data_IF_016001130268
#
_entry.id   IF_016001130268
#
_cell.length_a   1.000
_cell.length_b   1.000
_cell.length_c   1.000
_cell.angle_alpha   90.00
_cell.angle_beta   90.00
_cell.angle_gamma   90.00
#
_symmetry.space_group_name_H-M   'P 1'
#
loop_
_entity.id
_entity.type
_entity.pdbx_description
1 polymer ?
#
# COMPACT_ATOMS: atom_id res chain seq x y z
N UNK A 1 12.41 -24.01 -3.24
CA UNK A 1 12.77 -23.02 -2.66
C UNK A 1 12.26 -21.66 -1.98
N UNK A 2 11.25 -21.66 -2.67
CA UNK A 2 10.41 -20.31 -2.40
C UNK A 2 9.62 -20.35 -1.47
N UNK A 3 9.30 -21.44 -1.19
CA UNK A 3 8.37 -21.96 0.69
C UNK A 3 9.59 -21.56 1.63
N UNK A 4 10.71 -21.94 1.80
CA UNK A 4 11.70 -22.02 2.90
C UNK A 4 12.21 -20.50 3.11
N UNK A 5 11.91 -19.64 1.80
CA UNK A 5 12.50 -18.17 1.71
C UNK A 5 11.37 -17.38 2.57
N UNK A 6 10.16 -17.07 2.44
CA UNK A 6 9.30 -17.14 2.99
C UNK A 6 9.31 -17.06 4.51
N UNK A 7 9.18 -18.59 4.82
CA UNK A 7 9.36 -18.82 6.31
C UNK A 7 10.47 -18.06 6.85
N UNK A 8 11.66 -18.18 6.44
CA UNK A 8 12.63 -17.60 7.17
C UNK A 8 12.73 -16.10 6.90
N UNK A 9 12.18 -15.30 6.37
CA UNK A 9 11.50 -14.07 6.72
C UNK A 9 10.83 -13.53 7.67
N UNK A 10 10.06 -15.00 7.92
CA UNK A 10 9.37 -14.53 9.81
C UNK A 10 10.22 -15.37 10.42
N UNK A 11 10.60 -16.39 10.41
CA UNK A 11 11.92 -16.81 11.02
C UNK A 11 13.09 -16.56 11.83
N UNK A 12 13.36 -15.39 11.23
CA UNK A 12 14.42 -14.68 11.59
C UNK A 12 15.95 -15.95 11.57
N UNK A 13 16.83 -15.79 10.40
CA UNK A 13 18.06 -16.13 9.89
C UNK A 13 18.90 -17.27 10.59
N UNK A 14 18.37 -18.04 11.43
CA UNK A 14 19.40 -18.79 12.72
C UNK A 14 18.60 -20.33 12.53
N UNK A 15 18.07 -20.70 11.24
CA UNK A 15 17.28 -22.43 11.67
C UNK A 15 18.11 -23.38 10.17
N UNK A 16 19.56 -22.59 9.39
CA UNK A 16 19.95 -23.44 8.18
C UNK A 16 21.19 -23.60 8.43
N UNK A 17 21.92 -24.22 9.87
CA UNK A 17 23.45 -25.28 10.06
C UNK A 17 22.20 -26.49 10.08
N UNK A 18 22.71 -27.16 8.99
CA UNK A 18 22.71 -28.82 9.27
C UNK A 18 21.05 -29.93 8.76
N UNK A 19 21.09 -29.57 7.32
CA UNK A 19 20.60 -31.13 7.10
C UNK A 19 21.50 -31.37 5.76
N UNK A 20 22.24 -32.55 6.15
CA UNK A 20 22.55 -33.22 5.61
C UNK A 20 21.61 -34.80 4.99
N UNK A 21 21.76 -34.41 3.87
CA UNK A 21 20.65 -35.51 2.95
C UNK A 21 21.68 -36.52 2.45
N UNK A 22 22.37 -37.24 3.54
CA UNK A 22 23.25 -38.56 2.91
C UNK A 22 22.30 -39.85 3.50
N UNK A 23 22.34 -40.82 3.00
CA UNK A 23 22.05 -42.13 2.84
C UNK A 23 20.60 -43.06 2.88
N UNK A 24 21.12 -43.58 1.62
CA UNK A 24 20.02 -44.59 1.55
C UNK A 24 20.48 -45.84 2.53
N UNK A 25 19.14 -46.75 2.84
CA UNK A 25 19.86 -48.23 3.24
C UNK A 25 18.88 -48.60 4.51
N UNK A 26 17.82 -49.42 4.40
CA UNK A 26 17.08 -50.14 5.69
C UNK A 26 15.74 -50.36 5.68
N UNK A 27 15.26 -51.13 4.79
CA UNK A 27 13.50 -51.49 5.93
C UNK A 27 13.67 -51.89 6.74
N UNK A 28 13.52 -51.28 7.66
CA UNK A 28 13.30 -51.61 8.99
C UNK A 28 11.62 -50.59 9.44
N UNK A 29 10.40 -51.65 9.78
CA UNK A 29 9.14 -50.85 9.94
C UNK A 29 9.06 -50.05 11.65
N UNK A 30 9.02 -48.74 11.04
CA UNK A 30 9.33 -47.61 12.38
C UNK A 30 8.84 -47.92 13.68
N UNK A 31 9.60 -48.70 14.91
CA UNK A 31 8.89 -48.96 15.87
C UNK A 31 7.95 -47.96 16.20
N UNK A 32 7.08 -47.88 17.25
CA UNK A 32 6.11 -46.75 17.99
C UNK A 32 6.85 -46.14 18.45
N UNK A 33 8.02 -46.06 19.00
CA UNK A 33 8.65 -44.88 19.49
C UNK A 33 9.48 -44.10 18.29
N UNK A 34 9.69 -44.49 17.20
CA UNK A 34 10.37 -43.73 16.56
C UNK A 34 9.05 -42.89 15.59
N UNK A 35 7.85 -43.56 15.84
CA UNK A 35 7.20 -42.81 15.35
C UNK A 35 6.00 -41.24 16.19
N UNK A 36 6.72 -41.56 17.71
CA UNK A 36 6.29 -40.67 18.44
C UNK A 36 7.34 -40.04 18.33
N UNK A 37 8.43 -40.29 18.61
CA UNK A 37 9.73 -39.49 17.98
C UNK A 37 9.43 -37.86 17.08
N UNK A 38 9.29 -38.98 15.57
CA UNK A 38 8.94 -38.36 14.33
C UNK A 38 7.58 -36.75 14.55
N UNK A 39 6.78 -37.10 15.45
CA UNK A 39 5.32 -36.65 15.36
C UNK A 39 5.77 -35.39 16.45
N UNK A 40 6.19 -35.80 17.36
CA UNK A 40 7.14 -34.80 18.28
C UNK A 40 7.71 -33.49 18.25
N UNK A 41 8.56 -34.26 17.39
CA UNK A 41 9.48 -33.42 16.73
C UNK A 41 8.87 -32.44 15.42
N UNK A 42 7.65 -33.29 14.72
CA UNK A 42 6.90 -32.24 13.83
C UNK A 42 6.04 -31.23 14.71
N UNK A 43 5.28 -31.67 15.88
CA UNK A 43 4.75 -30.57 16.37
C UNK A 43 5.65 -29.61 17.05
N UNK A 44 7.03 -29.92 17.73
CA UNK A 44 7.77 -28.60 17.81
C UNK A 44 8.31 -27.73 16.45
N UNK A 45 8.31 -28.37 15.72
CA UNK A 45 8.52 -27.60 14.48
C UNK A 45 7.17 -26.76 13.90
N UNK A 46 5.65 -27.50 14.31
CA UNK A 46 4.77 -26.56 14.03
C UNK A 46 4.24 -25.58 14.93
N UNK A 47 4.87 -25.76 16.24
CA UNK A 47 4.57 -24.77 17.51
C UNK A 47 5.58 -23.49 16.97
N UNK A 48 7.13 -23.95 16.75
CA UNK A 48 7.85 -23.05 16.22
C UNK A 48 7.38 -22.05 14.90
N UNK A 49 7.44 -22.57 13.78
CA UNK A 49 6.40 -22.36 12.64
C UNK A 49 5.37 -20.79 13.22
N UNK A 50 4.37 -21.35 14.32
CA UNK A 50 2.95 -20.64 14.69
C UNK A 50 3.79 -19.40 15.28
N UNK A 51 4.79 -19.70 16.59
CA UNK A 51 5.22 -18.78 17.10
C UNK A 51 5.88 -17.44 16.30
N UNK A 52 6.23 -18.24 15.01
CA UNK A 52 7.02 -17.01 14.13
C UNK A 52 6.46 -16.53 13.00
N UNK A 53 5.09 -17.22 12.91
CA UNK A 53 3.85 -16.38 12.03
C UNK A 53 2.90 -15.62 12.97
N UNK A 54 3.17 -15.55 13.92
CA UNK A 54 2.43 -14.34 14.67
C UNK A 54 2.37 -12.93 14.01
N UNK A 55 1.47 -12.66 13.74
CA UNK A 55 1.21 -10.86 12.91
C UNK A 55 0.58 -10.22 14.10
N UNK A 56 1.14 -9.45 14.45
CA UNK A 56 0.21 -8.23 15.23
C UNK A 56 -0.01 -6.87 14.64
N UNK A 57 -1.30 -6.81 13.91
CA UNK A 57 -2.10 -5.20 13.36
C UNK A 57 -1.06 -4.05 14.14
N UNK A 58 -0.30 -3.53 13.55
CA UNK A 58 0.12 -1.96 13.63
C UNK A 58 -0.26 -1.15 12.18
N UNK A 59 -0.57 -0.50 12.58
CA UNK A 59 -0.79 1.36 11.64
C UNK A 59 0.59 2.36 11.93
N UNK A 60 1.07 2.47 11.17
CA UNK A 60 2.18 3.32 11.19
C UNK A 60 1.17 4.61 11.03
N UNK A 61 1.94 5.59 12.19
CA UNK A 61 1.07 6.70 12.57
C UNK A 61 1.74 8.17 11.75
N UNK A 62 0.75 8.86 11.12
CA UNK A 62 1.34 10.00 10.46
C UNK A 62 1.42 11.10 11.31
N UNK A 63 2.38 12.02 11.22
CA UNK A 63 2.04 13.39 11.57
C UNK A 63 1.20 14.04 11.18
N UNK A 64 0.34 15.16 12.00
CA UNK A 64 0.17 16.31 11.30
C UNK A 64 0.98 17.03 10.43
N UNK A 65 0.37 17.96 9.48
CA UNK A 65 1.38 18.29 8.87
C UNK A 65 1.38 19.96 9.09
N UNK A 66 1.90 20.62 8.59
CA UNK A 66 1.97 22.16 8.62
C UNK A 66 0.88 22.71 7.31
N UNK A 67 -0.09 23.86 7.75
CA UNK A 67 -0.83 24.21 6.83
C UNK A 67 -0.13 24.94 5.86
N UNK A 68 1.45 25.44 5.64
CA UNK A 68 1.99 26.20 5.48
C UNK A 68 2.34 25.15 3.91
N UNK A 69 3.16 23.89 4.81
CA UNK A 69 3.40 23.06 3.46
C UNK A 69 2.39 22.47 2.75
N UNK A 70 1.11 22.15 3.04
CA UNK A 70 -0.12 21.35 2.69
C UNK A 70 -0.23 22.69 1.74
N UNK A 71 -0.06 24.39 1.49
CA UNK A 71 -0.50 24.90 0.66
C UNK A 71 0.83 24.66 -0.56
N UNK A 72 1.57 24.57 -0.40
CA UNK A 72 2.52 23.78 -1.43
C UNK A 72 2.01 22.73 -2.04
N UNK A 73 2.34 21.91 -1.22
CA UNK A 73 1.60 20.66 -2.05
C UNK A 73 0.49 20.40 -2.91
N UNK A 74 -0.92 21.15 -1.63
CA UNK A 74 -1.92 21.01 -2.75
C UNK A 74 -1.99 21.92 -4.05
N UNK A 75 -0.82 22.61 -4.01
CA UNK A 75 -1.23 23.39 -5.44
C UNK A 75 -0.20 22.61 -6.58
N UNK A 76 0.58 22.19 -5.60
CA UNK A 76 1.44 20.99 -6.56
C UNK A 76 0.58 20.52 -7.38
N UNK A 77 0.05 19.41 -6.25
CA UNK A 77 -0.66 18.04 -6.67
C UNK A 77 -1.89 18.31 -7.29
N UNK A 78 -2.43 19.54 -7.65
CA UNK A 78 -3.53 19.59 -8.70
C UNK A 78 -3.18 19.72 -10.00
N UNK A 79 -2.35 20.70 -10.18
CA UNK A 79 -1.72 20.77 -11.26
C UNK A 79 -0.75 19.64 -11.69
N UNK A 80 -0.39 19.11 -11.39
CA UNK A 80 0.32 17.33 -11.08
C UNK A 80 -0.43 16.61 -11.96
N UNK A 81 -1.61 16.63 -10.77
CA UNK A 81 -2.86 15.14 -11.26
C UNK A 81 -3.23 16.02 -12.74
N UNK A 82 -3.56 17.01 -13.07
CA UNK A 82 -4.47 18.06 -14.23
C UNK A 82 -2.93 17.82 -15.43
N UNK A 83 -1.35 17.32 -15.23
CA UNK A 83 -1.00 17.33 -16.41
C UNK A 83 -0.56 15.95 -16.66
N UNK A 84 -0.68 14.65 -15.41
CA UNK A 84 -0.35 13.22 -15.54
C UNK A 84 -1.03 12.38 -17.29
N UNK A 85 -1.78 13.01 -17.55
CA UNK A 85 -2.43 12.81 -19.19
C UNK A 85 -1.47 12.83 -20.21
N UNK A 86 -0.74 13.73 -20.14
CA UNK A 86 0.23 14.32 -21.15
C UNK A 86 1.55 12.81 -21.57
N UNK A 87 1.69 12.60 -20.26
CA UNK A 87 3.28 11.19 -20.23
C UNK A 87 4.19 11.80 -20.39
N UNK A 88 4.13 13.08 -20.72
CA UNK A 88 5.72 13.72 -20.94
C UNK A 88 6.96 13.20 -20.03
N UNK A 89 8.13 12.96 -20.16
CA UNK A 89 8.78 13.07 -18.89
C UNK A 89 9.57 14.30 -19.34
N UNK A 90 10.09 14.66 -18.10
CA UNK A 90 10.83 16.08 -18.12
C UNK A 90 10.12 17.20 -18.21
N UNK A 91 8.76 17.21 -18.50
CA UNK A 91 7.32 18.16 -18.99
C UNK A 91 7.90 19.72 -17.95
N UNK A 92 7.43 20.34 -18.54
CA UNK A 92 7.67 21.84 -18.43
C UNK A 92 7.12 22.60 -16.67
N UNK A 93 5.62 21.82 -17.04
CA UNK A 93 4.82 21.89 -15.85
C UNK A 93 5.65 21.18 -14.82
N UNK A 94 5.38 19.58 -14.76
CA UNK A 94 6.28 19.07 -13.60
C UNK A 94 7.55 19.72 -12.86
N UNK A 95 8.64 20.07 -13.87
CA UNK A 95 9.52 20.79 -13.37
C UNK A 95 9.41 22.12 -12.85
N UNK A 96 8.92 22.67 -13.25
CA UNK A 96 8.03 23.80 -12.76
C UNK A 96 7.10 24.12 -11.28
N UNK A 97 6.86 22.65 -10.81
CA UNK A 97 6.38 22.26 -9.77
C UNK A 97 7.23 21.92 -8.89
N UNK A 98 8.27 20.92 -9.08
CA UNK A 98 9.21 20.41 -8.69
C UNK A 98 9.94 21.04 -7.58
N UNK A 99 10.24 22.54 -7.40
CA UNK A 99 10.57 23.17 -6.09
C UNK A 99 9.33 23.30 -5.06
N UNK A 100 8.25 23.25 -5.00
CA UNK A 100 7.27 23.14 -4.29
C UNK A 100 7.39 21.80 -3.39
N UNK A 101 7.22 20.54 -4.41
CA UNK A 101 7.24 19.41 -3.80
C UNK A 101 8.51 19.25 -2.85
N UNK A 102 9.76 19.58 -3.41
CA UNK A 102 11.27 19.90 -2.81
C UNK A 102 11.17 20.46 -1.31
N UNK A 103 10.98 22.08 -1.17
CA UNK A 103 10.31 22.74 -0.70
C UNK A 103 9.21 22.03 0.38
N UNK A 104 8.41 21.43 0.37
CA UNK A 104 7.32 21.07 1.43
C UNK A 104 8.01 20.24 1.86
N UNK A 105 8.56 19.11 1.59
CA UNK A 105 9.14 17.35 1.85
C UNK A 105 10.54 17.75 2.77
N UNK A 106 11.09 18.83 2.63
CA UNK A 106 12.27 19.38 3.54
C UNK A 106 11.77 20.22 4.80
N UNK A 107 11.03 20.47 4.51
CA UNK A 107 9.55 20.86 5.53
C UNK A 107 8.89 19.79 6.22
N UNK A 108 9.04 18.82 5.77
CA UNK A 108 8.22 17.80 6.89
C UNK A 108 7.11 17.28 6.49
N UNK A 109 6.19 17.66 5.47
CA UNK A 109 5.41 17.29 4.48
C UNK A 109 5.74 15.66 3.97
N UNK A 110 5.33 14.59 4.58
CA UNK A 110 5.85 13.19 3.79
C UNK A 110 4.54 13.18 2.25
N UNK A 111 3.76 13.57 2.35
CA UNK A 111 2.85 13.71 1.24
C UNK A 111 3.62 14.16 0.00
N UNK A 112 4.06 15.26 0.44
CA UNK A 112 4.93 15.89 -1.00
C UNK A 112 6.50 15.04 -1.11
N UNK A 113 7.35 14.57 0.01
CA UNK A 113 8.08 13.98 -0.17
C UNK A 113 7.40 12.59 -0.99
N UNK A 114 6.76 11.43 -0.97
CA UNK A 114 6.55 10.89 -1.33
C UNK A 114 5.97 10.67 -2.59
N UNK A 115 5.18 11.95 -2.94
CA UNK A 115 4.84 12.19 -4.48
C UNK A 115 6.43 12.62 -5.43
N UNK A 116 7.16 13.19 -4.51
CA UNK A 116 8.29 13.66 -5.49
C UNK A 116 9.22 12.58 -5.80
N UNK A 117 9.06 11.56 -4.91
CA UNK A 117 9.79 10.50 -5.15
C UNK A 117 9.14 9.31 -6.32
N UNK A 118 7.99 10.03 -6.41
CA UNK A 118 7.32 9.30 -6.90
C UNK A 118 7.69 9.73 -8.83
N UNK A 119 7.86 11.41 -9.06
CA UNK A 119 7.27 12.03 -9.61
C UNK A 119 9.07 11.68 -10.39
N UNK A 120 10.09 11.74 -9.49
CA UNK A 120 11.48 11.68 -10.41
C UNK A 120 11.85 9.62 -10.30
N UNK A 121 11.70 8.70 -9.93
CA UNK A 121 11.52 8.03 -10.62
C UNK A 121 10.98 7.59 -11.82
N UNK A 122 9.53 8.34 -12.26
CA UNK A 122 8.98 7.85 -13.14
C UNK A 122 9.38 9.13 -14.15
N UNK A 123 10.60 9.65 -14.09
CA UNK A 123 11.35 10.64 -14.72
C UNK A 123 10.56 12.20 -15.49
N UNK A 124 8.95 12.26 -14.32
CA UNK A 124 8.25 13.35 -14.43
C UNK A 124 9.19 14.60 -14.20
N UNK A 125 9.73 14.28 -12.87
CA UNK A 125 10.33 15.87 -12.74
C UNK A 125 12.17 15.36 -13.01
N UNK A 126 12.58 16.08 -13.52
CA UNK A 126 14.02 15.87 -13.93
C UNK A 126 14.98 16.48 -12.73
N UNK A 127 15.89 15.78 -12.72
CA UNK A 127 17.20 15.96 -11.94
C UNK A 127 18.34 15.27 -12.61
N UNK A 128 19.37 16.29 -11.68
CA UNK A 128 20.97 15.60 -11.86
C UNK A 128 21.37 14.53 -11.67
N UNK A 129 20.49 14.09 -10.59
CA UNK A 129 20.98 13.07 -9.74
C UNK A 129 19.94 12.47 -9.01
N UNK A 130 18.60 11.73 -10.06
CA UNK A 130 17.58 11.21 -9.39
C UNK A 130 17.48 10.51 -8.20
N UNK A 131 18.50 9.52 -8.91
CA UNK A 131 18.55 8.27 -7.67
C UNK A 131 19.14 9.05 -6.42
N UNK A 132 19.99 9.16 -6.23
CA UNK A 132 20.57 10.45 -4.88
C UNK A 132 19.22 10.86 -4.39
N UNK A 133 18.51 11.65 -5.39
CA UNK A 133 17.53 13.07 -4.41
C UNK A 133 16.69 11.77 -4.18
N UNK A 134 16.12 10.82 -4.44
CA UNK A 134 14.93 9.34 -4.04
C UNK A 134 15.68 8.86 -2.89
N UNK A 135 16.65 8.43 -2.93
CA UNK A 135 17.27 7.93 -1.55
C UNK A 135 17.53 8.74 -0.57
N UNK A 136 18.09 10.30 -0.77
CA UNK A 136 18.12 11.29 0.05
C UNK A 136 16.34 11.82 0.98
N UNK A 137 15.34 11.74 0.37
CA UNK A 137 14.07 11.66 0.50
C UNK A 137 13.28 11.07 0.58
N UNK A 138 14.16 9.60 0.92
CA UNK A 138 13.65 8.66 1.66
C UNK A 138 14.21 8.28 3.41
N UNK A 139 15.78 8.80 3.10
CA UNK A 139 15.90 8.79 4.73
C UNK A 139 15.30 10.01 5.55
N UNK A 140 14.85 10.99 4.49
CA UNK A 140 14.33 12.48 5.45
C UNK A 140 12.61 11.61 6.04
N UNK A 141 12.07 10.98 4.71
CA UNK A 141 10.82 9.79 5.23
C UNK A 141 11.14 9.12 6.15
N UNK A 142 11.88 8.48 6.39
CA UNK A 142 12.52 7.55 7.66
C UNK A 142 11.98 7.99 8.82
N UNK A 143 12.52 9.18 9.04
CA UNK A 143 12.59 9.96 10.36
C UNK A 143 10.90 10.08 11.00
N UNK A 144 9.68 10.11 9.99
CA UNK A 144 8.59 10.40 10.53
C UNK A 144 7.84 9.18 9.40
N UNK A 145 7.82 8.60 8.82
CA UNK A 145 6.86 7.44 8.13
C UNK A 145 8.09 5.71 7.94
N UNK A 146 8.99 5.45 9.05
CA UNK A 146 9.73 4.82 8.82
C UNK A 146 9.34 3.23 8.43
N UNK A 147 8.29 2.96 8.36
CA UNK A 147 7.08 1.62 7.49
C UNK A 147 7.45 1.98 6.41
N UNK A 148 6.76 3.10 6.18
CA UNK A 148 6.82 3.62 4.38
C UNK A 148 8.65 3.04 3.85
N UNK A 149 9.14 4.06 4.50
CA UNK A 149 10.44 4.60 3.91
C UNK A 149 11.57 2.74 3.93
N UNK A 150 10.85 1.98 4.88
CA UNK A 150 11.57 0.17 4.40
C UNK A 150 10.93 0.13 3.37
N UNK A 151 9.28 0.20 3.11
CA UNK A 151 8.70 -0.77 2.20
C UNK A 151 9.37 0.43 0.76
N UNK A 152 9.30 1.53 1.06
CA UNK A 152 10.29 1.85 -0.81
C UNK A 152 11.71 0.97 -0.68
N UNK A 153 12.50 0.66 0.15
CA UNK A 153 13.77 1.03 0.38
C UNK A 153 13.56 -0.78 0.16
N UNK A 154 12.29 -1.58 0.10
CA UNK A 154 12.65 -2.79 -0.35
C UNK A 154 12.20 -2.81 -2.34
N UNK A 155 11.46 -2.06 -2.19
CA UNK A 155 11.20 -1.53 -3.65
C UNK A 155 12.28 -1.08 -4.35
N UNK A 156 13.21 -0.07 -4.20
CA UNK A 156 14.93 0.31 -4.23
C UNK A 156 15.39 -1.16 -4.89
N UNK A 157 15.46 -1.46 -3.79
CA UNK A 157 16.40 -3.34 -3.60
C UNK A 157 15.96 -4.43 -4.52
N UNK A 158 14.58 -4.19 -4.89
CA UNK A 158 13.80 -5.23 -5.93
C UNK A 158 14.28 -4.62 -7.61
N UNK A 159 14.15 -3.67 -7.82
CA UNK A 159 14.59 -3.20 -8.96
C UNK A 159 16.02 -2.99 -9.72
N UNK A 160 16.92 -2.77 -8.33
CA UNK A 160 18.48 -2.24 -8.29
C UNK A 160 17.97 -0.72 -8.20
N UNK A 161 17.49 -0.15 -7.69
CA UNK A 161 17.47 1.59 -8.46
C UNK A 161 18.52 2.15 -7.50
N UNK A 162 19.14 2.04 -7.61
CA UNK A 162 20.61 3.16 -6.90
C UNK A 162 21.18 1.97 -5.74
N UNK A 163 20.90 0.75 -5.15
CA UNK A 163 21.27 0.26 -4.34
C UNK A 163 21.17 -1.25 -4.45
N UNK A 164 22.01 -1.94 -3.77
CA UNK A 164 21.85 -3.61 -3.71
C UNK A 164 22.13 -3.80 -2.51
N UNK A 165 21.86 -5.51 -1.95
CA UNK A 165 21.76 -5.93 -0.88
C UNK A 165 22.69 -7.37 -1.42
N UNK A 166 22.38 -8.17 -0.55
CA UNK A 166 23.20 -9.80 -1.12
C UNK A 166 21.53 -10.61 -1.31
N UNK A 167 21.80 -11.78 -1.94
CA UNK A 167 20.68 -12.73 -2.48
C UNK A 167 19.36 -12.11 -1.35
N UNK A 168 18.36 -12.24 -2.03
CA UNK A 168 17.22 -12.24 -0.83
C UNK A 168 17.34 -10.88 0.15
N UNK A 169 18.23 -10.56 0.55
CA UNK A 169 18.30 -9.00 1.90
C UNK A 169 17.64 -8.30 1.38
N UNK A 170 16.69 -7.99 0.36
CA UNK A 170 15.73 -7.12 0.21
C UNK A 170 14.56 -7.59 1.19
N UNK A 171 14.04 -8.90 1.44
CA UNK A 171 13.10 -9.30 1.86
C UNK A 171 12.89 -8.34 3.48
N UNK A 172 14.16 -8.95 4.54
CA UNK A 172 14.46 -8.54 5.97
C UNK A 172 13.73 -7.03 5.72
N UNK A 173 13.71 -6.21 4.68
CA UNK A 173 12.87 -4.72 4.85
C UNK A 173 11.71 -4.84 3.86
N UNK A 174 11.35 -5.75 3.62
CA UNK A 174 10.06 -5.97 3.56
C UNK A 174 8.98 -6.51 4.93
N UNK A 175 9.93 -7.49 5.64
CA UNK A 175 9.05 -7.93 6.87
C UNK A 175 9.09 -6.59 8.25
N UNK A 176 10.52 -5.74 8.22
CA UNK A 176 10.67 -4.43 8.95
C UNK A 176 9.27 -3.27 8.24
N UNK A 177 9.36 -3.79 7.55
CA UNK A 177 8.28 -2.73 6.87
C UNK A 177 6.85 -3.20 7.27
N UNK A 178 6.47 -4.15 7.35
CA UNK A 178 5.23 -4.77 8.03
C UNK A 178 5.00 -5.05 8.97
N UNK A 179 6.02 -5.01 10.09
CA UNK A 179 5.89 -5.27 11.31
C UNK A 179 6.00 -3.77 12.02
N UNK A 180 6.42 -2.79 11.18
CA UNK A 180 6.31 -1.56 11.27
C UNK A 180 5.43 -0.84 11.61
N UNK A 181 4.42 -1.66 10.71
CA UNK A 181 2.47 -1.14 10.05
C UNK A 181 2.77 -0.34 8.87
N UNK A 182 3.40 -0.52 7.64
CA UNK A 182 3.28 -0.10 6.07
C UNK A 182 2.42 -1.26 5.40
N UNK A 183 1.26 -0.74 5.48
CA UNK A 183 -0.10 -1.53 4.73
C UNK A 183 0.27 -1.57 3.30
N UNK A 184 1.12 -1.18 2.99
CA UNK A 184 1.69 -2.00 1.32
C UNK A 184 2.39 -3.07 1.55
N UNK A 185 3.55 -2.71 2.67
CA UNK A 185 3.77 -4.11 3.27
C UNK A 185 3.61 -5.49 3.48
N UNK A 186 2.24 -5.09 4.66
CA UNK A 186 1.42 -6.17 4.60
C UNK A 186 0.90 -6.68 3.67
N UNK A 187 0.22 -6.43 2.59
CA UNK A 187 -0.45 -6.77 1.95
C UNK A 187 0.70 -7.99 0.50
N UNK A 188 1.45 -7.47 0.69
CA UNK A 188 2.47 -7.72 0.00
C UNK A 188 3.18 -9.37 0.48
N UNK A 189 3.67 -8.74 1.73
CA UNK A 189 3.23 -10.23 2.64
C UNK A 189 1.98 -10.89 2.57
N UNK A 190 0.99 -10.91 2.22
CA UNK A 190 -0.25 -11.69 2.63
C UNK A 190 -0.02 -11.96 1.13
N UNK A 191 0.17 -11.52 -0.21
CA UNK A 191 0.44 -12.22 -1.21
C UNK A 191 1.51 -13.44 -1.45
N UNK A 192 2.22 -13.18 -1.12
CA UNK A 192 3.61 -14.22 -1.09
C UNK A 192 3.43 -15.35 -0.05
N UNK A 193 2.32 -15.05 0.80
CA UNK A 193 1.92 -16.21 1.58
C UNK A 193 0.99 -17.32 1.08
N UNK A 194 0.46 -16.80 0.40
CA UNK A 194 -0.58 -17.10 -0.53
C UNK A 194 -0.44 -18.36 -1.78
N UNK A 195 1.47 -17.56 -2.13
CA UNK A 195 1.74 -18.07 -3.19
C UNK A 195 2.39 -19.76 -3.21
N UNK A 196 2.60 -19.90 -1.68
CA UNK A 196 3.03 -21.19 -1.13
C UNK A 196 2.11 -22.00 -0.90
N UNK A 197 2.86 -23.05 -2.31
CA UNK A 197 1.81 -24.41 -1.85
C UNK A 197 2.65 -25.44 -1.10
N UNK A 198 1.55 -25.65 0.17
CA UNK A 198 2.10 -26.58 1.10
C UNK A 198 0.76 -26.77 1.91
N UNK A 199 -0.23 -27.86 1.78
CA UNK A 199 -1.17 -28.22 2.85
C UNK A 199 -0.60 -28.09 4.08
N UNK A 200 0.17 -28.81 4.64
CA UNK A 200 0.07 -28.59 6.05
C UNK A 200 -0.14 -27.17 6.57
N UNK A 201 0.62 -26.18 6.24
CA UNK A 201 0.64 -24.70 6.72
C UNK A 201 -1.02 -23.86 6.27
N UNK A 202 -1.23 -24.90 5.57
CA UNK A 202 -2.38 -23.58 4.54
C UNK A 202 -3.14 -23.02 5.58
N UNK A 203 -3.84 -23.65 6.77
CA UNK A 203 -5.40 -22.77 7.26
C UNK A 203 -3.86 -21.81 8.16
N UNK A 204 -3.02 -21.83 8.47
CA UNK A 204 -2.37 -21.19 9.06
C UNK A 204 -2.17 -19.74 8.26
N UNK A 205 -1.65 -19.82 7.19
CA UNK A 205 -1.75 -19.12 6.23
C UNK A 205 -3.01 -18.00 5.76
N UNK A 206 -3.83 -19.45 5.85
CA UNK A 206 -5.19 -18.18 5.72
C UNK A 206 -5.49 -17.50 6.35
N UNK A 207 -5.07 -17.78 7.50
CA UNK A 207 -5.49 -16.64 8.93
C UNK A 207 -4.92 -15.42 8.97
N UNK A 208 -3.54 -16.11 8.57
CA UNK A 208 -2.69 -14.72 8.76
C UNK A 208 -3.00 -13.90 6.92
N UNK A 209 -3.36 -14.24 6.59
CA UNK A 209 -3.06 -13.78 4.89
C UNK A 209 -4.67 -12.69 5.45
N UNK A 210 -5.93 -12.93 6.23
CA UNK A 210 -6.63 -12.36 6.67
C UNK A 210 -6.71 -11.22 7.71
N UNK A 211 -5.54 -11.46 8.23
CA UNK A 211 -5.27 -10.05 9.74
C UNK A 211 -4.59 -9.39 8.59
N UNK A 212 -3.44 -9.55 7.90
CA UNK A 212 -2.28 -9.05 6.93
C UNK A 212 -3.50 -7.89 6.29
N UNK A 213 -4.26 -8.67 5.26
CA UNK A 213 -5.35 -7.90 4.43
C UNK A 213 -6.49 -6.70 5.34
N UNK A 214 -6.71 -7.45 6.18
CA UNK A 214 -7.66 -6.90 7.44
C UNK A 214 -7.00 -5.54 7.63
N UNK A 215 -5.56 -5.50 8.59
CA UNK A 215 -4.74 -4.41 8.87
C UNK A 215 -4.37 -3.17 7.80
N UNK A 216 -4.01 -4.12 6.60
CA UNK A 216 -3.93 -2.94 5.50
C UNK A 216 -5.12 -2.34 4.56
N UNK A 217 -6.19 -2.87 5.16
CA UNK A 217 -7.38 -2.62 4.31
C UNK A 217 -7.79 -1.09 5.65
N UNK A 218 -7.55 -1.62 6.74
CA UNK A 218 -7.82 -0.67 7.98
C UNK A 218 -6.99 0.86 7.12
N UNK A 219 -5.50 0.59 7.13
CA UNK A 219 -4.82 2.34 6.71
C UNK A 219 -5.22 2.20 5.72
N UNK A 220 -6.06 2.08 4.72
CA UNK A 220 -6.91 2.34 3.55
C UNK A 220 -6.41 1.75 2.09
N UNK A 221 -5.52 0.92 2.11
CA UNK A 221 -5.11 0.23 1.06
C UNK A 221 -6.12 -0.32 0.48
N UNK A 222 -7.12 -0.19 -1.06
CA UNK A 222 -7.83 -0.69 -1.62
C UNK A 222 -7.64 -1.83 -2.10
N UNK A 223 -6.45 -2.41 -2.28
CA UNK A 223 -6.24 -3.43 -2.93
C UNK A 223 -6.75 -4.64 -1.87
N UNK A 224 -6.10 -4.31 -1.01
CA UNK A 224 -6.21 -5.37 0.38
C UNK A 224 -7.57 -5.49 0.97
N UNK A 225 -8.31 -4.30 1.05
CA UNK A 225 -10.11 -4.86 1.11
C UNK A 225 -10.48 -5.43 0.19
N UNK A 226 -10.23 -5.17 -0.96
CA UNK A 226 -10.79 -5.99 -2.24
C UNK A 226 -10.81 -7.36 -1.87
N UNK A 227 -9.19 -7.65 -1.85
CA UNK A 227 -9.19 -9.42 -1.50
C UNK A 227 -9.57 -9.95 0.13
N UNK A 228 -9.51 -8.71 0.95
CA UNK A 228 -10.46 -9.46 2.40
C UNK A 228 -11.49 -9.86 1.69
N UNK A 229 -12.10 -9.09 0.78
CA UNK A 229 -13.97 -8.78 1.01
C UNK A 229 -14.17 -10.61 -0.17
N UNK A 230 -13.11 -10.85 -1.09
CA UNK A 230 -13.10 -12.19 -1.70
C UNK A 230 -12.79 -13.12 -0.53
N UNK A 231 -11.71 -13.13 0.20
CA UNK A 231 -11.68 -13.93 0.97
C UNK A 231 -13.00 -14.30 2.27
N UNK A 232 -13.53 -13.40 2.35
CA UNK A 232 -14.37 -13.39 3.36
C UNK A 232 -15.95 -13.81 2.60
N UNK A 233 -15.88 -13.44 1.37
CA UNK A 233 -16.85 -14.37 0.46
C UNK A 233 -16.69 -15.99 0.25
N UNK A 234 -15.40 -16.29 0.27
CA UNK A 234 -14.85 -17.65 -0.04
C UNK A 234 -15.70 -18.56 1.63
N UNK A 235 -15.35 -18.03 2.41
CA UNK A 235 -15.78 -18.71 3.80
C UNK A 235 -16.86 -17.76 3.73
N UNK A 236 -17.88 -17.56 2.95
CA UNK A 236 -19.45 -17.45 3.18
C UNK A 236 -19.43 -16.44 4.77
N UNK A 237 -18.66 -15.83 4.97
CA UNK A 237 -19.19 -14.84 5.48
C UNK A 237 -19.46 -13.63 4.51
N UNK A 238 -20.77 -13.55 4.24
CA UNK A 238 -20.90 -12.88 3.31
C UNK A 238 -21.55 -11.06 4.06
N UNK A 239 -21.45 -10.97 5.58
CA UNK A 239 -22.08 -9.37 5.88
C UNK A 239 -20.54 -8.82 5.87
N UNK A 240 -19.54 -9.62 6.43
CA UNK A 240 -18.14 -8.87 6.63
C UNK A 240 -17.72 -8.71 5.42
N UNK A 241 -17.64 -9.59 4.30
CA UNK A 241 -17.36 -9.35 3.00
C UNK A 241 -17.82 -7.95 2.15
N UNK A 242 -18.98 -7.50 2.60
CA UNK A 242 -19.34 -6.86 2.14
C UNK A 242 -19.02 -5.20 2.71
N UNK A 243 -18.57 -5.54 4.10
CA UNK A 243 -18.06 -4.26 4.66
C UNK A 243 -16.83 -4.15 4.03
N UNK A 244 -15.98 -5.49 3.84
CA UNK A 244 -14.38 -5.27 3.32
C UNK A 244 -14.69 -4.34 1.86
N UNK A 245 -15.93 -4.98 1.32
CA UNK A 245 -15.97 -4.35 -0.01
C UNK A 245 -16.04 -2.75 -0.18
N UNK A 246 -17.02 -2.76 1.05
CA UNK A 246 -17.18 -1.17 1.12
C UNK A 246 -16.17 -0.47 1.35
N UNK A 247 -15.10 -0.78 3.05
CA UNK A 247 -14.04 0.10 2.73
C UNK A 247 -13.32 0.07 1.45
N UNK A 248 -13.24 -0.96 0.37
CA UNK A 248 -12.36 -1.06 -0.47
C UNK A 248 -12.64 0.01 -1.47
N UNK A 249 -14.32 0.57 -1.69
CA UNK A 249 -14.60 1.64 -2.41
C UNK A 249 -14.15 2.84 -1.75
N UNK A 250 -14.33 3.00 -0.62
CA UNK A 250 -13.97 4.54 0.08
C UNK A 250 -12.17 4.62 -0.07
N UNK A 251 -11.74 2.95 0.12
CA UNK A 251 -10.28 2.93 -0.03
C UNK A 251 -9.76 3.52 -1.84
N UNK A 252 -11.05 3.54 -2.96
CA UNK A 252 -10.72 3.92 -4.55
C UNK A 252 -10.70 2.33 -5.41
N UNK A 253 -10.96 1.37 -4.47
CA UNK A 253 -11.03 0.32 -5.55
C UNK A 253 -12.09 -0.43 -6.49
N UNK A 254 -11.92 0.09 -7.74
CA UNK A 254 -12.55 0.06 -8.12
C UNK A 254 -13.53 -1.28 -8.68
N UNK A 255 -12.80 -2.78 -8.29
CA UNK A 255 -13.38 -3.99 -8.40
C UNK A 255 -14.35 -4.22 -7.14
N UNK A 256 -14.10 -3.63 -6.03
CA UNK A 256 -14.70 -3.36 -4.93
C UNK A 256 -15.69 -3.00 -5.39
N UNK A 257 -15.99 -1.90 -5.90
CA UNK A 257 -17.33 -1.28 -6.44
C UNK A 257 -18.39 -2.01 -6.90
N UNK A 258 -17.55 -3.00 -7.68
CA UNK A 258 -18.02 -4.07 -9.17
C UNK A 258 -19.04 -4.95 -8.67
N UNK A 259 -18.17 -5.27 -6.89
CA UNK A 259 -18.86 -6.33 -6.56
C UNK A 259 -19.85 -5.72 -5.68
N UNK A 260 -19.96 -4.81 -5.39
CA UNK A 260 -21.35 -4.26 -4.60
C UNK A 260 -22.53 -3.95 -5.71
N UNK A 261 -21.94 -3.58 -7.11
CA UNK A 261 -22.95 -3.46 -7.96
C UNK A 261 -23.55 -4.31 -8.57
N UNK A 262 -23.17 -5.61 -8.58
CA UNK A 262 -23.43 -6.77 -8.73
C UNK A 262 -24.29 -6.93 -7.97
N UNK A 263 -23.53 -7.68 -6.61
CA UNK A 263 -24.35 -8.05 -5.53
C UNK A 263 -25.90 -7.35 -4.90
N UNK A 264 -25.49 -5.98 -5.28
CA UNK A 264 -27.11 -5.58 -5.18
C UNK A 264 -27.65 -5.35 -6.42
N UNK A 265 -27.33 -5.73 -7.50
CA UNK A 265 -27.97 -6.08 -8.43
C UNK A 265 -28.44 -7.26 -8.81
N UNK A 266 -29.04 -8.18 -7.85
CA UNK A 266 -29.86 -9.43 -8.05
C UNK A 266 -29.19 -10.48 -8.32
N UNK A 267 -27.50 -10.50 -7.82
CA UNK A 267 -26.84 -11.70 -8.33
C UNK A 267 -27.48 -13.05 -7.38
N UNK A 268 -28.20 -14.20 -7.81
CA UNK A 268 -29.39 -14.67 -7.12
C UNK A 268 -28.46 -15.88 -6.55
N UNK A 269 -27.75 -16.61 -7.19
CA UNK A 269 -26.86 -17.80 -7.18
C UNK A 269 -25.43 -17.75 -6.32
N UNK A 270 -25.64 -18.49 -5.29
CA UNK A 270 -24.90 -18.70 -4.32
C UNK A 270 -23.21 -19.04 -5.39
N UNK A 271 -23.37 -19.91 -6.44
CA UNK A 271 -22.34 -20.03 -7.25
C UNK A 271 -21.82 -18.72 -8.04
N UNK A 272 -22.67 -17.94 -8.04
CA UNK A 272 -22.29 -16.79 -8.73
C UNK A 272 -21.01 -15.59 -8.04
N UNK A 273 -20.16 -15.28 -8.87
CA UNK A 273 -18.70 -14.70 -8.75
C UNK A 273 -19.19 -13.00 -7.44
N UNK A 274 -20.56 -12.71 -7.87
CA UNK A 274 -20.79 -11.42 -7.04
C UNK A 274 -21.13 -11.60 -6.21
N UNK A 275 -22.18 -12.72 -5.80
CA UNK A 275 -22.93 -13.41 -4.66
C UNK A 275 -22.81 -12.95 -3.42
N UNK A 276 -23.53 -12.25 -2.96
CA UNK A 276 -23.16 -11.57 -1.59
C UNK A 276 -23.93 -11.82 0.10
N UNK A 277 -25.24 -12.40 -0.78
CA UNK A 277 -26.44 -12.96 0.34
C UNK A 277 -27.11 -11.57 0.66
N UNK A 278 -26.98 -10.59 -0.43
CA UNK A 278 -28.20 -8.96 -0.71
C UNK A 278 -29.40 -9.03 -0.83
N UNK A 279 -30.31 -8.07 -0.37
CA UNK A 279 -31.53 -8.02 -1.29
C UNK A 279 -31.31 -7.06 -2.13
N UNK A 280 -31.62 -7.36 -3.18
CA UNK A 280 -31.80 -6.10 -4.76
C UNK A 280 -31.98 -4.93 -4.02
N UNK A 281 -30.99 -4.01 -4.59
CA UNK A 281 -31.30 -2.83 -4.81
C UNK A 281 -30.63 -1.84 -5.83
N UNK A 282 -31.31 -1.71 -6.85
CA UNK A 282 -31.19 -1.36 -8.01
C UNK A 282 -30.97 0.03 -8.26
N UNK A 283 -31.21 0.91 -7.37
CA UNK A 283 -30.37 2.43 -6.77
C UNK A 283 -29.09 2.10 -6.23
N UNK A 284 -29.00 1.70 -5.57
CA UNK A 284 -27.51 0.98 -4.73
C UNK A 284 -26.55 0.54 -5.72
N UNK A 285 -27.14 -0.56 -6.79
CA UNK A 285 -26.14 -1.40 -7.42
C UNK A 285 -25.75 -0.09 -9.07
N UNK A 286 -26.75 0.97 -8.97
CA UNK A 286 -26.30 1.70 -10.39
C UNK A 286 -25.48 2.41 -9.85
N UNK A 287 -25.78 3.53 -8.46
CA UNK A 287 -24.84 4.09 -7.75
C UNK A 287 -23.07 3.50 -7.40
N UNK A 288 -22.97 2.15 -6.95
CA UNK A 288 -22.11 1.75 -6.97
C UNK A 288 -21.48 1.50 -8.54
N UNK A 289 -22.09 1.47 -9.67
CA UNK A 289 -21.50 0.82 -10.86
C UNK A 289 -21.22 2.38 -11.25
N UNK A 290 -21.83 3.67 -10.80
CA UNK A 290 -21.06 4.60 -11.51
C UNK A 290 -19.92 5.39 -10.87
N UNK A 291 -19.78 4.73 -9.73
CA UNK A 291 -18.58 4.82 -8.94
C UNK A 291 -17.54 4.04 -9.13
N UNK A 292 -17.85 2.93 -9.63
CA UNK A 292 -16.70 1.85 -10.17
C UNK A 292 -15.98 2.61 -11.54
N UNK A 293 -17.31 2.60 -12.16
CA UNK A 293 -16.41 3.67 -13.56
C UNK A 293 -16.07 4.65 -13.29
N UNK A 294 -16.15 5.21 -12.27
CA UNK A 294 -15.53 6.77 -12.61
C UNK A 294 -13.67 6.26 -11.63
N UNK A 295 -13.82 5.24 -10.56
CA UNK A 295 -12.64 5.04 -10.18
C UNK A 295 -11.78 4.13 -11.22
N UNK A 296 -12.14 3.35 -12.61
CA UNK A 296 -11.40 2.83 -12.96
C UNK A 296 -11.06 3.32 -14.25
N UNK A 297 -12.12 4.37 -14.69
CA UNK A 297 -11.65 5.40 -15.57
C UNK A 297 -10.51 5.74 -15.37
N UNK A 298 -10.64 6.99 -13.85
CA UNK A 298 -9.88 7.56 -13.70
C UNK A 298 -8.58 7.02 -12.50
N UNK A 299 -8.24 5.53 -12.88
CA UNK A 299 -7.14 5.02 -11.74
C UNK A 299 -5.70 5.75 -11.89
N UNK A 300 -5.37 6.19 -12.74
CA UNK A 300 -3.42 7.10 -12.91
C UNK A 300 -4.14 8.62 -12.01
N UNK A 301 -5.15 8.86 -11.67
CA UNK A 301 -5.32 9.74 -10.46
C UNK A 301 -5.67 9.49 -9.34
N UNK A 302 -5.60 7.91 -9.10
CA UNK A 302 -5.68 7.32 -7.35
C UNK A 302 -7.03 7.87 -7.06
N UNK A 303 -8.29 8.30 -7.36
CA UNK A 303 -9.47 8.61 -6.67
C UNK A 303 -9.54 7.60 -5.34
N UNK A 304 -10.16 8.42 -3.88
CA UNK A 304 -10.98 8.03 -3.08
C UNK A 304 -12.18 8.01 -3.10
N UNK A 305 -12.96 7.76 -2.06
CA UNK A 305 -14.53 7.76 -2.19
C UNK A 305 -14.37 8.23 -0.38
N UNK A 306 -14.23 9.08 0.38
CA UNK A 306 -14.37 9.27 1.48
C UNK A 306 -15.82 9.79 2.14
N UNK A 307 -16.44 9.97 1.44
CA UNK A 307 -17.92 10.93 1.49
C UNK A 307 -18.84 9.61 0.92
N UNK A 308 -18.21 8.17 0.89
CA UNK A 308 -18.91 7.20 0.29
C UNK A 308 -20.52 7.08 1.29
N UNK A 309 -20.71 7.68 2.30
CA UNK A 309 -21.26 6.89 3.39
C UNK A 309 -22.50 8.03 3.27
N UNK A 310 -21.96 9.34 2.66
CA UNK A 310 -22.78 10.32 2.05
C UNK A 310 -23.60 10.35 0.87
N UNK A 311 -23.41 8.81 0.05
CA UNK A 311 -23.60 8.93 -1.32
C UNK A 311 -24.41 7.78 -1.32
N UNK A 312 -23.92 6.50 -1.07
CA UNK A 312 -24.25 4.97 -0.88
C UNK A 312 -24.40 4.55 0.15
N UNK A 313 -24.89 4.57 2.14
CA UNK A 313 -24.40 3.58 2.89
C UNK A 313 -25.20 2.23 2.60
N UNK A 314 -24.76 1.88 3.45
CA UNK A 314 -25.19 0.78 3.72
C UNK A 314 -26.37 0.23 4.16
N UNK A 315 -27.24 -0.77 3.70
CA UNK A 315 -28.31 -1.12 4.37
C UNK A 315 -28.32 -1.09 5.97
N UNK A 316 -29.34 -1.04 6.69
CA UNK A 316 -30.54 -0.49 6.45
C UNK A 316 -30.49 1.17 5.96
N UNK A 317 -29.41 1.63 6.28
CA UNK A 317 -29.58 3.08 6.18
C UNK A 317 -30.26 3.83 5.00
N UNK A 318 -30.98 4.42 4.84
CA UNK A 318 -31.46 5.07 3.65
C UNK A 318 -30.62 5.92 2.23
N UNK A 319 -30.80 5.55 1.12
CA UNK A 319 -30.15 6.35 0.10
C UNK A 319 -30.26 8.19 0.51
N UNK A 320 -29.30 8.67 0.71
CA UNK A 320 -29.29 10.07 0.51
C UNK A 320 -29.34 10.43 -0.80
N UNK A 321 -29.89 11.95 -0.98
CA UNK A 321 -29.99 12.48 -2.63
C UNK A 321 -28.75 12.11 -2.92
N UNK A 322 -28.10 12.32 -4.50
CA UNK A 322 -26.67 12.30 -5.12
C UNK A 322 -26.41 12.76 -6.41
N UNK A 323 -25.95 14.01 -6.27
CA UNK A 323 -25.53 14.35 -8.04
C UNK A 323 -24.36 13.57 -9.21
N UNK A 324 -24.44 12.48 -8.80
CA UNK A 324 -23.12 11.64 -9.10
C UNK A 324 -22.09 12.00 -9.05
N UNK A 325 -21.71 12.82 -8.41
CA UNK A 325 -19.91 12.99 -8.47
C UNK A 325 -19.83 12.41 -6.91
N UNK A 326 -18.14 12.14 -6.57
CA UNK A 326 -17.91 11.99 -5.42
C UNK A 326 -16.70 13.25 -5.47
N UNK A 327 -16.54 13.27 -3.81
CA UNK A 327 -15.73 14.64 -3.11
C UNK A 327 -14.16 14.56 -4.52
N UNK A 328 -13.88 13.24 -4.37
CA UNK A 328 -12.50 13.79 -5.37
C UNK A 328 -12.96 13.95 -7.17
N UNK A 329 -14.11 13.90 -7.59
CA UNK A 329 -14.48 14.36 -8.79
C UNK A 329 -14.28 16.29 -9.27
N UNK A 330 -16.03 16.31 -7.22
CA UNK A 330 -15.72 17.95 -6.96
C UNK A 330 -14.57 18.76 -6.99
N UNK A 331 -13.65 17.90 -6.23
CA UNK A 331 -12.07 19.05 -6.10
C UNK A 331 -10.90 18.58 -7.45
N UNK A 332 -11.43 17.95 -7.95
CA UNK A 332 -10.61 17.59 -9.42
C UNK A 332 -10.74 18.94 -10.48
N UNK A 333 -12.76 18.90 -10.21
CA UNK A 333 -13.10 19.77 -11.69
C UNK A 333 -13.63 21.12 -11.37
N UNK A 334 -13.00 21.28 -9.98
CA UNK A 334 -13.26 22.32 -9.45
C UNK A 334 -12.03 23.83 -9.68
N UNK A 335 -12.09 24.55 -8.81
CA UNK A 335 -11.13 25.82 -9.28
C UNK A 335 -9.89 25.24 -8.27
N UNK A 336 -9.10 25.97 -9.35
CA UNK A 336 -7.34 25.61 -9.11
C UNK A 336 -7.08 25.88 -7.45
N UNK A 337 -6.66 25.39 -6.41
CA UNK A 337 -5.52 26.24 -5.20
C UNK A 337 -4.93 27.23 -5.90
N UNK A 338 -5.03 28.68 -4.76
CA UNK A 338 -4.02 29.35 -5.06
C UNK A 338 -2.81 29.07 -5.22
N UNK A 339 -2.39 29.89 -6.41
CA UNK A 339 -0.51 30.05 -6.21
C UNK A 339 0.17 30.16 -4.45
N UNK A 340 0.66 29.37 -4.04
CA UNK A 340 1.61 29.92 -2.82
C UNK A 340 2.41 31.21 -2.72
N UNK A 341 2.04 32.06 -1.76
CA UNK A 341 2.62 33.49 -1.94
C UNK A 341 4.32 32.83 -2.07
N UNK A 342 5.23 33.76 -3.07
CA UNK A 342 6.16 33.59 -3.46
C UNK A 342 6.75 33.85 -1.65
N UNK A 343 6.66 34.75 -0.72
CA UNK A 343 7.33 34.75 0.27
C UNK A 343 6.98 33.73 1.66
N UNK A 344 5.90 33.38 1.24
CA UNK A 344 6.05 32.10 2.29
C UNK A 344 6.69 31.26 1.11
N UNK A 345 7.11 30.81 -0.15
CA UNK A 345 7.71 29.68 -0.66
C UNK A 345 9.71 29.69 -0.20
N UNK A 346 9.53 31.17 -0.53
CA UNK A 346 11.34 31.54 0.17
C UNK A 346 11.57 31.47 1.55
N UNK A 347 10.83 31.90 2.25
CA UNK A 347 11.01 31.70 3.87
C UNK A 347 10.81 29.78 3.96
N UNK A 348 10.64 29.12 3.25
CA UNK A 348 10.13 27.79 3.66
C UNK A 348 11.36 27.67 3.52
N UNK A 349 11.80 27.36 2.20
CA UNK A 349 12.99 27.43 1.28
C UNK A 349 14.39 27.50 2.22
N UNK A 350 14.43 29.08 2.29
CA UNK A 350 15.25 29.39 3.53
C UNK A 350 15.57 28.42 4.90
N UNK A 351 14.29 28.31 5.29
CA UNK A 351 14.41 27.33 6.59
C UNK A 351 15.32 25.94 5.95
N UNK A 352 14.90 25.63 5.45
CA UNK A 352 14.96 24.30 5.07
C UNK A 352 16.65 24.41 3.93
N UNK A 353 17.38 25.29 4.22
CA UNK A 353 18.71 25.88 3.19
C UNK A 353 18.83 25.12 1.85
N UNK A 354 17.19 25.66 1.65
CA UNK A 354 17.18 25.62 -0.09
C UNK A 354 17.23 26.40 -0.88
N UNK A 355 17.42 26.33 -2.59
CA UNK A 355 16.94 27.60 -3.47
C UNK A 355 15.13 27.63 -3.73
N UNK A 356 15.26 29.27 -3.58
CA UNK A 356 13.47 29.29 -3.92
C UNK A 356 12.80 28.90 -4.85
N UNK A 357 13.80 29.22 -5.86
CA UNK A 357 13.54 29.01 -7.45
C UNK A 357 13.52 27.65 -8.27
N UNK A 358 14.56 26.67 -7.01
CA UNK A 358 14.65 25.27 -7.43
C UNK A 358 14.07 23.90 -6.89
N UNK A 359 14.12 24.54 -5.54
CA UNK A 359 14.40 23.56 -4.09
C UNK A 359 15.24 22.64 -3.69
N UNK A 360 16.44 22.86 -4.88
CA UNK A 360 17.37 21.95 -4.05
C UNK A 360 18.37 22.86 -3.41
N UNK A 361 19.54 21.99 -3.10
CA UNK A 361 20.45 22.91 -1.91
C UNK A 361 21.21 24.28 -2.48
N UNK A 362 20.81 25.08 -1.60
CA UNK A 362 21.05 26.31 -1.70
C UNK A 362 22.84 26.53 -2.05
N UNK A 363 23.67 26.48 -1.50
CA UNK A 363 25.19 25.99 -1.50
C UNK A 363 25.74 25.36 -2.58
N UNK A 364 25.25 23.89 -3.22
CA UNK A 364 25.74 23.28 -3.77
C UNK A 364 24.75 23.40 -5.36
N UNK A 365 23.83 23.73 -4.92
CA UNK A 365 22.67 23.51 -6.20
C UNK A 365 22.45 22.15 -6.69
N UNK A 366 22.81 21.31 -5.42
CA UNK A 366 22.64 19.30 -5.50
C UNK A 366 21.31 18.92 -5.13
N UNK A 367 20.73 17.93 -4.81
CA UNK A 367 19.64 17.02 -4.52
C UNK A 367 20.59 17.80 -2.44
N UNK A 368 19.15 18.27 -1.66
CA UNK A 368 19.81 18.34 -0.46
C UNK A 368 19.64 16.61 0.24
N UNK A 369 20.73 17.21 0.73
CA UNK A 369 21.19 15.55 1.52
C UNK A 369 20.24 15.84 3.17
N UNK A 370 20.21 14.19 3.52
CA UNK A 370 19.39 14.00 4.88
C UNK A 370 20.26 15.36 5.89
N UNK A 371 19.34 15.80 6.80
CA UNK A 371 19.88 16.52 7.96
C UNK A 371 20.09 15.52 9.07
N UNK A 372 21.45 15.37 9.31
CA UNK A 372 22.10 14.21 10.46
C UNK A 372 20.86 14.40 12.06
#
# INVERSE_FOLDING_TARGET
MTVLIVLAIWAGMSLFEGVDLGGAGHSTSPGVIDEYKARKIKMEKMEQLQANLEFVCKHEERPELSQETQQLYNYALYHDLHNMWTGKKGDAVWNGLARYYRIAAMNGDYKANIRLQYLLKSGRISSDMPQTEVHNLNEELAKQLPATAYYNLYGYLDVGYGVRTEKDGKYAYLRKAADLGSREAQYVVSEMLGDINDEETLQMRLNMIKQLRSCASEQGLGIASNFLGIHLQSDKDYKDAVKAFYQGVKNGNAASARYLSNGFGGSQKEDDMYFLNLQEDLERSKRYKAIARYLSDKDYLQPKVPDLDDIVPLPPAPLPEWDGKIAFQRWFEGEAPPKPDEALVRRLAWQAGLNGDTGVDAKTGMPKKPIK
#
